data_IF_458622236289
#
_entry.id   IF_458622236289
#
_cell.length_a   1.000
_cell.length_b   1.000
_cell.length_c   1.000
_cell.angle_alpha   90.00
_cell.angle_beta   90.00
_cell.angle_gamma   90.00
#
_symmetry.space_group_name_H-M   'P 1'
#
loop_
_entity.id
_entity.type
_entity.pdbx_description
1 polymer ?
#
# COMPACT_ATOMS: atom_id res chain seq x y z
N UNK A 1 18.13 -3.51 29.31
CA UNK A 1 18.84 -3.04 28.70
C UNK A 1 20.06 -3.40 27.94
N UNK A 2 20.79 -3.62 28.47
CA UNK A 2 22.30 -4.42 28.23
C UNK A 2 22.08 -4.90 26.84
N UNK A 3 21.14 -5.93 27.12
CA UNK A 3 20.94 -7.38 25.96
C UNK A 3 20.41 -6.39 24.59
N UNK A 4 19.42 -5.75 25.32
CA UNK A 4 19.07 -5.02 24.17
C UNK A 4 19.49 -4.33 23.07
N UNK A 5 20.49 -3.15 23.68
CA UNK A 5 21.62 -2.93 23.17
C UNK A 5 22.65 -3.74 22.36
N UNK A 6 23.27 -4.54 22.87
CA UNK A 6 23.78 -5.92 21.90
C UNK A 6 23.39 -6.62 21.10
N UNK A 7 22.05 -6.90 20.88
CA UNK A 7 20.95 -6.79 19.60
C UNK A 7 21.09 -6.18 18.88
N UNK A 8 20.42 -4.96 19.06
CA UNK A 8 20.49 -3.58 18.45
C UNK A 8 22.00 -3.66 17.07
N UNK A 9 22.75 -3.65 17.90
CA UNK A 9 24.24 -3.47 17.78
C UNK A 9 24.64 -4.47 16.45
N UNK A 10 23.97 -5.91 16.88
CA UNK A 10 24.35 -7.01 16.39
C UNK A 10 23.42 -6.83 14.92
N UNK A 11 22.49 -6.02 14.91
CA UNK A 11 21.33 -6.07 13.82
C UNK A 11 21.89 -4.88 12.73
N UNK A 12 22.29 -3.76 13.54
CA UNK A 12 22.68 -2.56 12.94
C UNK A 12 21.10 -1.38 12.98
N UNK A 13 21.59 -0.22 13.32
CA UNK A 13 19.92 0.57 13.46
C UNK A 13 19.99 1.52 12.17
N UNK A 14 18.59 1.27 11.86
CA UNK A 14 17.03 1.15 12.80
C UNK A 14 16.71 0.35 12.88
N UNK A 15 16.38 0.02 13.82
CA UNK A 15 15.62 -1.25 14.26
C UNK A 15 14.18 -1.36 14.81
N UNK A 16 13.28 -2.11 14.38
CA UNK A 16 12.01 -2.06 15.25
C UNK A 16 11.54 -3.36 16.58
N UNK A 17 11.35 -2.39 17.13
CA UNK A 17 11.08 -2.70 18.66
C UNK A 17 10.11 -2.93 18.64
N UNK A 18 9.17 -4.21 19.43
CA UNK A 18 8.10 -4.61 19.88
C UNK A 18 7.59 -5.34 20.94
N UNK A 19 6.95 -5.13 22.01
CA UNK A 19 6.57 -5.99 22.68
C UNK A 19 5.74 -7.38 22.38
N UNK A 20 6.19 -8.74 22.69
CA UNK A 20 5.32 -9.61 22.66
C UNK A 20 3.85 -9.44 22.72
N UNK A 21 3.01 -10.09 22.07
CA UNK A 21 1.74 -10.11 22.72
C UNK A 21 0.91 -9.04 22.27
N UNK A 22 1.34 -8.15 22.18
CA UNK A 22 0.62 -6.79 21.31
C UNK A 22 -0.05 -7.06 19.99
N UNK A 23 -1.15 -6.74 19.75
CA UNK A 23 -2.01 -7.09 18.16
C UNK A 23 -2.15 -4.94 17.81
N UNK A 24 -2.05 -5.27 16.63
CA UNK A 24 -2.30 -3.81 16.04
C UNK A 24 -1.08 -3.26 16.06
N UNK A 25 -0.37 -3.10 16.19
CA UNK A 25 1.40 -2.74 16.33
C UNK A 25 1.74 -1.77 17.36
N UNK A 26 0.84 -1.67 18.15
CA UNK A 26 0.69 -1.11 19.44
C UNK A 26 2.00 -1.01 20.13
N UNK A 27 2.14 0.11 20.81
CA UNK A 27 3.36 -0.16 21.64
C UNK A 27 4.62 -0.64 20.37
N UNK A 28 4.72 -0.34 19.44
CA UNK A 28 5.96 -0.75 18.39
C UNK A 28 6.65 0.59 18.38
N UNK A 29 7.58 0.70 17.97
CA UNK A 29 9.01 1.72 17.57
C UNK A 29 9.97 1.57 17.00
N UNK A 30 10.04 2.37 15.89
CA UNK A 30 11.81 2.80 15.29
C UNK A 30 12.29 3.24 16.01
N UNK A 31 13.69 2.66 16.52
CA UNK A 31 14.90 2.93 17.08
C UNK A 31 15.79 2.87 16.58
N UNK A 32 16.52 4.75 16.31
CA UNK A 32 17.50 4.72 15.74
C UNK A 32 18.93 4.66 16.31
N UNK A 33 18.95 4.41 17.53
CA UNK A 33 20.75 5.13 18.24
C UNK A 33 20.23 4.09 19.69
N UNK A 34 21.69 4.00 20.02
CA UNK A 34 21.33 3.40 21.74
C UNK A 34 20.58 4.30 22.75
N UNK A 35 20.48 5.82 22.83
CA UNK A 35 19.40 6.04 23.18
C UNK A 35 18.05 6.65 23.40
N UNK A 36 17.49 6.26 22.39
CA UNK A 36 16.61 5.93 21.72
C UNK A 36 15.60 4.54 22.16
N UNK A 37 17.10 3.70 22.25
CA UNK A 37 16.85 2.06 22.36
C UNK A 37 16.41 2.39 24.02
N UNK A 38 17.26 2.87 24.65
CA UNK A 38 17.14 2.95 26.43
C UNK A 38 15.98 3.15 26.84
N UNK A 39 15.86 4.53 26.05
CA UNK A 39 14.41 5.31 26.53
C UNK A 39 13.47 4.55 26.07
N UNK A 40 13.09 3.62 24.70
CA UNK A 40 12.01 2.87 24.96
C UNK A 40 11.99 1.67 25.77
N UNK A 41 13.15 1.28 25.93
CA UNK A 41 13.41 -0.06 27.72
C UNK A 41 13.22 0.40 28.44
N UNK A 42 13.27 1.50 28.91
CA UNK A 42 12.47 2.04 30.33
C UNK A 42 11.42 2.54 30.42
N UNK A 43 10.53 2.55 29.43
CA UNK A 43 9.19 3.41 29.40
C UNK A 43 8.37 1.52 29.12
N UNK A 44 9.05 0.89 28.66
CA UNK A 44 8.40 -0.75 27.98
C UNK A 44 8.37 -1.83 29.46
N UNK A 45 9.60 -1.52 30.17
CA UNK A 45 10.07 -2.54 31.84
C UNK A 45 8.81 -2.09 32.63
N UNK A 46 8.57 -0.83 32.59
CA UNK A 46 7.88 -0.46 33.59
C UNK A 46 6.13 -0.94 33.35
N UNK A 47 5.94 -1.24 32.62
CA UNK A 47 4.72 -1.65 31.86
C UNK A 47 4.84 -3.41 31.47
N UNK A 48 5.11 -3.97 31.45
CA UNK A 48 5.35 -5.47 31.06
C UNK A 48 6.67 -6.09 31.93
N UNK A 49 6.90 -5.99 32.61
CA UNK A 49 8.73 -6.64 33.18
C UNK A 49 9.28 -8.03 32.84
N UNK A 50 7.99 -9.08 33.07
CA UNK A 50 8.22 -10.67 32.46
C UNK A 50 8.06 -10.66 31.27
N UNK A 51 7.67 -10.00 30.29
CA UNK A 51 7.35 -10.26 28.73
C UNK A 51 8.10 -10.20 27.70
N UNK A 52 8.61 -10.68 26.67
CA UNK A 52 10.28 -10.14 25.98
C UNK A 52 9.38 -9.43 25.10
N UNK A 53 10.28 -8.76 24.49
CA UNK A 53 10.85 -7.59 23.75
C UNK A 53 11.20 -8.24 22.41
N UNK A 54 10.93 -8.12 21.38
CA UNK A 54 11.27 -8.18 19.81
C UNK A 54 11.83 -7.08 19.69
N UNK A 55 13.43 -7.49 18.74
CA UNK A 55 13.94 -6.40 18.31
C UNK A 55 14.48 -7.32 16.54
N UNK A 56 13.51 -6.53 15.71
CA UNK A 56 13.54 -6.68 14.34
C UNK A 56 14.68 -5.63 13.72
N UNK A 57 14.85 -6.51 12.27
CA UNK A 57 15.65 -5.27 11.50
C UNK A 57 14.06 -4.29 11.34
N UNK A 58 14.33 -2.79 10.95
CA UNK A 58 13.28 -1.75 10.63
C UNK A 58 14.14 -2.05 9.15
N UNK A 59 13.23 -1.94 8.04
CA UNK A 59 13.05 -2.33 6.50
C UNK A 59 12.50 -0.66 6.05
N UNK A 60 13.91 0.02 5.14
CA UNK A 60 13.54 1.63 5.13
C UNK A 60 13.11 1.83 4.20
N UNK A 61 12.93 0.94 3.17
CA UNK A 61 12.60 1.37 1.58
C UNK A 61 11.85 -0.04 1.07
N UNK A 62 11.05 -1.08 1.96
CA UNK A 62 10.69 -2.02 1.76
C UNK A 62 9.41 -2.00 1.12
N UNK A 63 8.70 -2.77 -0.14
CA UNK A 63 7.46 -2.89 -0.91
C UNK A 63 7.19 -4.02 -0.20
N UNK A 64 5.65 -3.62 0.57
CA UNK A 64 4.77 -4.39 0.73
C UNK A 64 3.83 -4.99 -0.34
N UNK A 65 4.02 -6.68 0.15
CA UNK A 65 2.55 -7.12 -0.53
C UNK A 65 2.44 -8.41 0.30
N UNK A 66 1.17 -8.83 0.40
CA UNK A 66 0.63 -10.00 0.55
C UNK A 66 0.24 -10.90 -0.20
N UNK A 67 -0.26 -12.38 0.30
CA UNK A 67 -0.48 -13.30 -0.01
C UNK A 67 -1.95 -14.36 0.23
N UNK A 68 -3.14 -14.69 -0.05
CA UNK A 68 -3.85 -15.39 0.69
C UNK A 68 -3.63 -16.44 0.01
N UNK A 69 -3.78 -17.71 0.60
CA UNK A 69 -3.57 -19.15 0.55
C UNK A 69 -5.27 -19.90 1.14
N UNK A 70 -5.51 -20.64 0.31
CA UNK A 70 -6.18 -21.94 0.75
C UNK A 70 -5.47 -23.39 1.24
N UNK A 71 -5.88 -24.05 2.13
CA UNK A 71 -5.04 -25.48 2.85
C UNK A 71 -5.94 -26.08 3.36
N UNK A 72 -5.76 -27.59 3.02
CA UNK A 72 -6.30 -28.47 3.42
C UNK A 72 -5.50 -28.89 4.72
N UNK A 73 -4.69 -28.22 5.10
CA UNK A 73 -3.89 -29.10 6.29
C UNK A 73 -2.93 -29.80 5.97
N UNK A 74 -2.35 -30.56 4.81
CA UNK A 74 -1.29 -30.98 4.31
C UNK A 74 -0.93 -30.36 2.61
N UNK A 75 -1.53 -29.66 1.46
CA UNK A 75 -1.79 -29.16 0.64
C UNK A 75 -1.92 -27.63 0.89
N UNK A 76 -1.21 -26.60 0.29
CA UNK A 76 -1.87 -25.23 -0.14
C UNK A 76 -1.88 -24.67 -1.54
N UNK A 77 -2.61 -24.06 -1.66
CA UNK A 77 -2.68 -23.30 -2.99
C UNK A 77 -2.52 -21.47 -2.41
N UNK A 78 -1.75 -20.54 -3.67
CA UNK A 78 -1.83 -19.20 -3.68
C UNK A 78 -2.04 -18.93 -5.11
N UNK A 79 -3.20 -18.42 -5.01
CA UNK A 79 -3.95 -18.03 -6.16
C UNK A 79 -2.92 -16.88 -7.10
N UNK A 80 -2.49 -15.77 -6.18
CA UNK A 80 -1.81 -14.82 -6.77
C UNK A 80 -1.10 -14.10 -5.36
N UNK A 81 0.13 -13.46 -6.08
CA UNK A 81 0.26 -12.54 -4.94
C UNK A 81 0.01 -10.90 -5.31
N UNK A 82 -0.54 -10.36 -4.01
CA UNK A 82 -1.27 -8.86 -4.03
C UNK A 82 0.46 -7.81 -4.30
N UNK A 83 0.23 -7.00 -4.50
CA UNK A 83 1.15 -5.90 -4.31
C UNK A 83 0.93 -4.60 -3.69
N UNK A 84 1.16 -4.22 -2.74
CA UNK A 84 0.86 -2.81 -2.31
C UNK A 84 1.41 -1.84 -2.84
N UNK A 85 0.55 -0.24 -2.96
CA UNK A 85 0.99 0.38 -3.50
C UNK A 85 1.40 1.35 -2.83
N UNK A 86 1.15 1.27 -1.62
CA UNK A 86 1.43 2.35 -0.31
C UNK A 86 2.50 1.67 0.29
N UNK A 87 3.06 2.09 1.02
CA UNK A 87 4.61 2.10 2.13
C UNK A 87 4.56 1.02 2.77
N UNK A 88 5.49 0.15 3.08
CA UNK A 88 5.49 -0.82 4.21
C UNK A 88 5.14 0.01 5.74
N UNK A 89 4.64 -0.71 6.53
CA UNK A 89 3.96 0.02 7.70
C UNK A 89 2.64 0.19 7.79
N UNK A 90 1.63 0.39 6.68
CA UNK A 90 0.53 0.71 6.07
C UNK A 90 -0.19 -0.45 6.54
N UNK A 91 -1.20 -0.67 7.58
CA UNK A 91 -2.57 -1.52 7.80
C UNK A 91 -2.44 -1.97 6.17
N UNK A 92 -2.75 -3.28 6.08
CA UNK A 92 -2.77 -3.82 4.62
C UNK A 92 -4.52 -3.43 3.81
N UNK A 93 -4.85 -3.47 5.44
CA UNK A 93 -6.69 -3.22 4.96
C UNK A 93 -7.19 -1.64 4.27
N UNK A 94 -6.21 -0.69 4.74
CA UNK A 94 -5.67 1.01 4.16
C UNK A 94 -5.19 0.92 3.11
N UNK A 95 -4.15 0.31 2.80
CA UNK A 95 -3.19 0.10 1.30
C UNK A 95 -4.24 -0.30 0.35
N UNK A 96 -4.21 0.67 -0.74
CA UNK A 96 -4.50 0.15 -2.32
C UNK A 96 -3.65 -0.75 -2.82
N UNK A 97 -4.01 -1.88 -3.39
CA UNK A 97 -3.52 -3.21 -3.76
C UNK A 97 -3.54 -3.61 -5.26
N UNK A 98 -2.42 -3.76 -5.81
CA UNK A 98 -2.51 -4.27 -7.32
C UNK A 98 -2.38 -5.82 -7.37
N UNK A 99 -3.23 -6.74 -8.24
CA UNK A 99 -3.06 -7.75 -8.67
C UNK A 99 -3.89 -8.32 -10.25
N UNK A 100 -2.56 -8.94 -10.99
CA UNK A 100 -1.58 -9.55 -10.50
C UNK A 100 -0.53 -8.52 -10.22
N UNK A 101 0.47 -8.35 -9.70
CA UNK A 101 1.62 -8.02 -9.24
C UNK A 101 2.51 -6.76 -10.60
N UNK A 102 2.91 -5.85 -10.42
CA UNK A 102 3.20 -4.87 -11.79
C UNK A 102 5.07 -4.96 -11.87
N UNK A 103 5.38 -4.98 -10.01
CA UNK A 103 6.75 -4.35 -10.15
C UNK A 103 7.65 -5.65 -8.72
N UNK A 104 6.41 -6.77 -9.01
CA UNK A 104 7.67 -7.99 -7.79
C UNK A 104 8.33 -8.46 -8.69
N UNK A 105 9.17 -9.01 -9.16
CA UNK A 105 10.34 -10.27 -10.15
C UNK A 105 9.35 -11.47 -9.59
N UNK A 106 10.00 -12.20 -10.74
CA UNK A 106 9.04 -13.37 -11.16
C UNK A 106 9.97 -14.03 -10.14
N UNK A 107 10.36 -14.12 -9.77
CA UNK A 107 11.66 -15.13 -8.83
C UNK A 107 10.64 -14.47 -6.89
N UNK A 108 11.20 -13.24 -7.26
CA UNK A 108 10.52 -13.03 -5.66
C UNK A 108 8.76 -13.47 -6.09
N UNK A 109 8.04 -13.95 -6.65
CA UNK A 109 6.45 -14.49 -6.34
C UNK A 109 6.77 -15.48 -6.21
N UNK A 110 7.79 -16.25 -6.99
CA UNK A 110 7.95 -18.12 -6.79
C UNK A 110 8.41 -17.72 -5.59
N UNK A 111 8.93 -17.15 -4.90
CA UNK A 111 9.52 -17.53 -3.57
C UNK A 111 8.54 -17.12 -2.57
N UNK A 112 7.70 -16.19 -2.29
CA UNK A 112 6.18 -15.70 -1.62
C UNK A 112 5.54 -16.86 -1.86
N UNK A 113 4.98 -17.32 -3.23
CA UNK A 113 4.43 -18.33 -3.16
C UNK A 113 4.69 -19.36 -2.45
N UNK A 114 6.35 -20.31 -2.98
CA UNK A 114 6.87 -21.57 -1.83
C UNK A 114 6.67 -20.99 -0.43
N UNK A 115 7.19 -19.72 0.30
CA UNK A 115 7.09 -19.52 1.51
C UNK A 115 5.60 -19.98 2.03
N UNK A 116 4.76 -19.31 1.66
CA UNK A 116 3.45 -19.33 1.81
C UNK A 116 2.70 -20.76 1.57
N UNK A 117 2.82 -21.44 0.64
CA UNK A 117 2.64 -22.57 0.45
C UNK A 117 3.29 -23.64 1.87
N UNK A 118 4.38 -23.47 2.31
CA UNK A 118 5.07 -24.22 3.58
C UNK A 118 4.84 -24.05 4.14
N UNK A 119 4.74 -22.59 4.77
CA UNK A 119 4.20 -22.04 6.21
C UNK A 119 2.36 -22.50 6.18
N UNK A 120 1.93 -22.33 5.56
CA UNK A 120 0.81 -22.86 5.53
C UNK A 120 0.48 -24.75 5.73
N UNK A 121 1.16 -25.67 4.94
CA UNK A 121 1.38 -26.58 5.07
C UNK A 121 1.98 -27.24 6.76
N UNK A 122 2.88 -26.79 6.70
CA UNK A 122 3.50 -27.09 8.48
C UNK A 122 2.62 -26.79 9.27
N UNK A 123 2.25 -25.46 9.38
CA UNK A 123 1.27 -25.08 10.34
C UNK A 123 -0.21 -25.88 10.39
N UNK A 124 -0.43 -26.90 9.26
CA UNK A 124 -1.58 -27.69 9.37
C UNK A 124 -2.91 -26.62 9.10
N UNK A 125 -2.64 -25.60 8.45
CA UNK A 125 -3.75 -24.45 8.39
C UNK A 125 -4.97 -25.67 7.54
N UNK A 126 -6.30 -25.28 8.19
CA UNK A 126 -7.60 -25.66 7.34
C UNK A 126 -8.38 -24.69 7.06
N UNK A 127 -8.12 -24.23 5.92
CA UNK A 127 -9.01 -23.37 5.61
C UNK A 127 -8.30 -22.31 4.89
N UNK A 128 -8.71 -20.54 5.64
CA UNK A 128 -7.87 -19.41 4.62
C UNK A 128 -6.49 -19.10 5.63
N UNK A 129 -5.41 -18.35 4.80
CA UNK A 129 -4.30 -17.91 5.66
C UNK A 129 -4.09 -16.67 4.88
N UNK A 130 -3.66 -15.50 5.83
CA UNK A 130 -3.33 -14.70 5.13
C UNK A 130 -1.95 -14.52 5.45
N UNK A 131 -1.02 -13.97 4.22
CA UNK A 131 0.73 -14.01 4.64
C UNK A 131 1.00 -12.06 4.16
N UNK A 132 1.70 -11.87 5.02
CA UNK A 132 2.48 -10.55 4.88
C UNK A 132 3.98 -10.53 4.26
N UNK A 133 4.35 -10.01 3.53
CA UNK A 133 5.81 -9.77 3.15
C UNK A 133 6.10 -8.33 3.03
N UNK A 134 7.22 -8.56 3.09
CA UNK A 134 8.07 -7.02 2.71
C UNK A 134 9.12 -7.51 1.55
N UNK A 135 9.71 -6.84 1.03
CA UNK A 135 10.72 -6.82 -0.26
C UNK A 135 11.56 -5.58 -0.12
N UNK A 136 13.05 -5.75 0.43
CA UNK A 136 14.11 -5.15 -0.16
C UNK A 136 15.62 -5.53 -0.44
N UNK A 137 16.08 -4.57 -1.33
CA UNK A 137 17.13 -5.08 -1.90
C UNK A 137 17.16 -6.92 -2.70
N UNK A 138 15.90 -7.18 -3.20
CA UNK A 138 15.26 -8.47 -4.18
C UNK A 138 15.42 -8.90 -3.07
N UNK A 139 15.05 -9.24 -1.82
CA UNK A 139 15.18 -10.23 -0.70
C UNK A 139 13.92 -9.85 -0.17
N UNK A 140 13.06 -10.86 -0.05
CA UNK A 140 11.55 -11.72 0.64
C UNK A 140 11.70 -11.39 2.42
N UNK A 141 10.94 -10.97 2.41
CA UNK A 141 11.21 -10.87 4.33
C UNK A 141 9.48 -11.52 4.32
N UNK A 142 9.64 -12.52 5.51
CA UNK A 142 8.14 -12.76 6.06
C UNK A 142 8.47 -11.39 7.20
N UNK A 143 6.40 -10.94 7.12
CA UNK A 143 6.37 -10.67 8.40
C UNK A 143 5.39 -11.15 9.33
N UNK A 144 3.69 -11.27 9.31
CA UNK A 144 3.53 -12.38 9.85
C UNK A 144 2.66 -13.36 8.66
N UNK A 145 2.38 -14.05 9.50
CA UNK A 145 1.28 -15.52 9.03
C UNK A 145 0.14 -15.14 10.06
N UNK A 146 -0.98 -15.00 9.55
CA UNK A 146 -2.64 -14.60 9.61
C UNK A 146 -3.55 -16.23 9.25
N UNK A 147 -3.56 -17.31 10.43
CA UNK A 147 -4.42 -18.62 9.50
C UNK A 147 -5.75 -17.94 9.59
N UNK A 148 -6.22 -16.85 9.09
CA UNK A 148 -7.82 -16.39 9.47
C UNK A 148 -8.13 -15.97 8.36
N UNK A 149 -9.55 -16.03 7.62
CA UNK A 149 -9.74 -14.49 6.64
C UNK A 149 -9.41 -13.42 6.40
N UNK A 150 -8.59 -12.78 5.56
CA UNK A 150 -8.26 -11.33 5.32
C UNK A 150 -9.57 -10.52 4.41
N UNK A 151 -8.91 -9.32 4.49
CA UNK A 151 -9.98 -8.35 3.79
C UNK A 151 -10.01 -8.65 2.66
N UNK A 152 -8.59 -8.72 1.98
CA UNK A 152 -7.98 -9.34 0.73
C UNK A 152 -8.95 -10.80 -0.26
N UNK A 153 -8.99 -11.28 0.59
CA UNK A 153 -9.88 -12.30 -0.05
C UNK A 153 -11.03 -12.08 -1.01
N UNK A 154 -11.73 -11.35 -1.08
CA UNK A 154 -12.71 -11.18 -1.69
C UNK A 154 -11.95 -10.45 -3.05
N UNK A 155 -11.40 -9.86 -2.76
CA UNK A 155 -10.07 -9.15 -4.02
C UNK A 155 -9.38 -10.17 -4.58
N UNK A 156 -9.03 -11.24 -4.20
CA UNK A 156 -7.91 -12.65 -4.86
C UNK A 156 -9.23 -13.13 -5.79
N UNK A 157 -10.45 -13.47 -4.88
CA UNK A 157 -11.43 -14.15 -5.58
C UNK A 157 -12.38 -13.94 -6.74
N UNK A 158 -12.19 -12.15 -6.39
CA UNK A 158 -13.26 -11.81 -7.65
C UNK A 158 -12.61 -11.35 -9.56
N UNK A 159 -11.00 -10.94 -8.49
CA UNK A 159 -9.61 -11.12 -9.71
C UNK A 159 -9.32 -12.24 -10.28
N UNK A 160 -8.94 -13.51 -9.48
CA UNK A 160 -8.51 -14.93 -10.22
C UNK A 160 -9.10 -15.80 -10.63
N UNK A 161 -10.79 -15.68 -10.14
CA UNK A 161 -12.01 -16.39 -10.19
C UNK A 161 -11.88 -17.47 -9.55
N UNK A 162 -11.49 -17.54 -8.15
CA UNK A 162 -11.40 -18.41 -7.27
C UNK A 162 -12.07 -18.30 -6.20
N UNK A 163 -12.69 -19.57 -6.26
CA UNK A 163 -14.24 -19.02 -4.95
C UNK A 163 -13.44 -19.40 -3.71
N UNK A 164 -12.93 -18.43 -2.97
CA UNK A 164 -11.86 -18.74 -1.68
C UNK A 164 -12.54 -19.27 -0.77
N UNK A 165 -14.04 -17.92 -0.24
CA UNK A 165 -14.59 -18.64 1.10
C UNK A 165 -15.44 -20.04 0.56
N UNK A 166 -16.11 -20.06 -0.35
CA UNK A 166 -16.87 -21.54 -0.53
C UNK A 166 -15.93 -22.91 -0.21
N UNK A 167 -14.53 -22.52 -0.61
CA UNK A 167 -13.73 -23.75 -1.21
C UNK A 167 -13.15 -24.28 0.37
N UNK A 168 -12.87 -22.79 1.47
CA UNK A 168 -12.13 -23.01 2.82
C UNK A 168 -13.58 -23.39 3.48
N UNK A 169 -14.90 -22.99 3.09
CA UNK A 169 -16.02 -23.81 3.98
C UNK A 169 -15.80 -24.82 3.71
N UNK A 170 -15.68 -25.71 2.19
CA UNK A 170 -15.67 -27.21 2.09
C UNK A 170 -14.72 -27.72 2.93
N UNK A 171 -13.24 -26.87 2.67
CA UNK A 171 -12.41 -28.30 3.44
C UNK A 171 -12.69 -27.95 5.04
N UNK A 172 -13.10 -26.97 5.96
CA UNK A 172 -13.23 -26.97 7.31
C UNK A 172 -14.46 -27.95 7.33
N UNK A 173 -15.43 -28.09 6.61
CA UNK A 173 -16.84 -29.10 7.11
C UNK A 173 -16.07 -30.52 5.84
N UNK A 174 -15.02 -30.65 5.68
CA UNK A 174 -14.47 -31.92 5.07
C UNK A 174 -14.80 -33.45 5.74
N UNK A 175 -14.37 -33.29 7.40
CA UNK A 175 -14.81 -34.20 7.94
C UNK A 175 -16.18 -34.65 8.39
N UNK A 176 -16.88 -33.08 8.05
CA UNK A 176 -18.49 -34.29 8.39
C UNK A 176 -19.39 -34.08 7.31
N UNK A 177 -18.84 -33.54 6.18
CA UNK A 177 -19.27 -34.04 5.22
C UNK A 177 -18.77 -35.07 4.20
N UNK A 178 -17.45 -36.30 4.23
CA UNK A 178 -17.11 -36.71 3.84
C UNK A 178 -16.59 -36.39 2.36
N UNK A 179 -16.91 -34.93 1.92
CA UNK A 179 -16.23 -34.67 0.57
C UNK A 179 -14.75 -34.29 0.63
N UNK A 180 -14.29 -34.91 -0.24
CA UNK A 180 -12.22 -34.68 -0.50
C UNK A 180 -11.68 -33.31 -0.63
N UNK A 181 -10.74 -32.66 -0.20
CA UNK A 181 -10.31 -31.88 -0.19
C UNK A 181 -10.42 -31.02 -2.02
N UNK A 182 -10.80 -30.16 -1.83
CA UNK A 182 -10.63 -29.74 -3.30
C UNK A 182 -8.79 -28.76 -3.71
N UNK A 183 -8.01 -29.16 -3.27
CA UNK A 183 -6.86 -28.28 -2.82
C UNK A 183 -5.92 -28.82 -3.96
N UNK A 184 -5.80 -29.82 -4.08
CA UNK A 184 -4.95 -30.74 -4.62
C UNK A 184 -5.37 -30.58 -6.23
N UNK A 185 -6.36 -29.94 -6.76
CA UNK A 185 -7.21 -29.96 -8.26
C UNK A 185 -6.67 -28.32 -8.38
N UNK A 186 -6.45 -27.28 -7.33
CA UNK A 186 -6.46 -26.25 -7.39
C UNK A 186 -5.28 -25.67 -8.59
N UNK A 187 -5.43 -25.05 -9.90
CA UNK A 187 -4.34 -24.73 -10.65
C UNK A 187 -3.95 -23.26 -10.78
N UNK A 188 -2.77 -22.70 -10.87
CA UNK A 188 -2.20 -21.49 -11.23
C UNK A 188 -2.95 -21.21 -12.53
N UNK A 189 -3.45 -19.59 -12.56
CA UNK A 189 -4.07 -19.16 -13.73
C UNK A 189 -3.24 -17.77 -14.24
N UNK A 190 -3.63 -17.68 -15.58
CA UNK A 190 -3.21 -16.45 -16.68
C UNK A 190 -4.29 -15.34 -16.57
N UNK A 191 -4.07 -14.24 -15.71
CA UNK A 191 -4.88 -12.90 -15.40
C UNK A 191 -4.40 -12.31 -16.65
N UNK A 192 -5.35 -11.65 -17.44
CA UNK A 192 -4.75 -11.17 -18.77
C UNK A 192 -5.71 -9.47 -18.52
N UNK A 193 -5.82 -9.09 -17.22
CA UNK A 193 -6.25 -7.78 -17.02
C UNK A 193 -5.64 -7.81 -15.51
N UNK A 194 -6.04 -6.47 -14.65
CA UNK A 194 -5.89 -5.84 -13.66
C UNK A 194 -6.64 -5.78 -12.83
N UNK A 195 -6.79 -6.06 -11.21
CA UNK A 195 -7.71 -5.21 -10.14
C UNK A 195 -6.79 -4.26 -9.40
N UNK A 196 -7.47 -3.56 -9.30
CA UNK A 196 -6.87 -2.20 -8.22
C UNK A 196 -7.89 -2.47 -7.39
N UNK A 197 -7.75 -2.72 -5.82
CA UNK A 197 -8.43 -2.50 -4.37
C UNK A 197 -7.90 -1.16 -3.99
N UNK A 198 -9.43 -0.31 -3.59
CA UNK A 198 -8.60 0.89 -3.11
C UNK A 198 -9.57 0.85 -1.71
N UNK A 199 -9.28 1.62 -0.95
CA UNK A 199 -9.93 1.96 0.30
C UNK A 199 -10.54 3.09 0.63
N UNK A 200 -11.84 3.10 1.28
CA UNK A 200 -12.86 3.86 1.38
C UNK A 200 -12.29 4.44 2.73
N UNK A 201 -12.37 5.54 2.81
CA UNK A 201 -11.78 6.46 4.22
C UNK A 201 -12.88 7.34 4.54
N UNK A 202 -13.54 7.18 5.90
CA UNK A 202 -14.64 8.37 6.30
C UNK A 202 -13.68 9.48 6.92
N UNK A 203 -12.49 10.33 6.57
CA UNK A 203 -12.14 11.15 6.09
C UNK A 203 -13.12 12.70 6.64
N UNK A 204 -13.26 12.61 4.98
CA UNK A 204 -14.66 13.80 4.85
C UNK A 204 -15.58 13.91 5.97
N UNK A 205 -15.73 13.18 7.28
CA UNK A 205 -16.57 13.08 7.89
C UNK A 205 -15.95 13.36 9.43
N UNK A 206 -14.55 13.32 9.42
CA UNK A 206 -13.51 13.65 10.32
C UNK A 206 -12.36 14.52 10.22
N UNK A 207 -12.90 16.03 9.51
CA UNK A 207 -12.01 16.68 8.95
C UNK A 207 -10.38 17.01 9.94
N UNK A 208 -10.61 16.68 11.15
CA UNK A 208 -9.71 17.34 11.49
C UNK A 208 -8.65 16.54 11.98
N UNK A 209 -9.07 14.55 11.68
CA UNK A 209 -8.25 14.16 11.87
C UNK A 209 -7.22 14.03 10.82
N UNK A 210 -5.87 13.53 10.96
CA UNK A 210 -4.55 13.81 9.80
C UNK A 210 -5.22 12.17 9.25
N UNK A 211 -4.70 12.48 8.13
CA UNK A 211 -4.93 11.16 7.08
C UNK A 211 -4.02 10.42 6.96
N UNK A 212 -2.98 10.63 7.65
CA UNK A 212 -1.62 9.66 7.44
C UNK A 212 -1.98 8.52 7.75
N UNK A 213 -1.58 7.68 6.99
CA UNK A 213 -2.00 6.05 6.73
C UNK A 213 -1.07 5.77 7.94
N UNK A 214 -1.25 4.45 8.62
CA UNK A 214 0.18 3.67 9.53
C UNK A 214 -0.30 2.13 10.07
N UNK A 215 0.11 1.86 10.96
CA UNK A 215 -0.29 0.48 11.16
C UNK A 215 -1.85 -0.31 11.75
N UNK A 216 -2.02 0.84 12.17
CA UNK A 216 -4.16 1.16 12.42
C UNK A 216 -4.96 1.21 11.49
N UNK A 217 -5.45 -0.04 11.34
CA UNK A 217 -7.00 0.32 10.03
C UNK A 217 -7.73 1.81 10.50
N UNK A 218 -8.13 2.24 9.33
CA UNK A 218 -8.78 3.62 9.42
C UNK A 218 -9.90 3.57 8.23
N UNK A 219 -9.73 2.67 7.71
CA UNK A 219 -10.90 1.87 6.05
C UNK A 219 -11.87 2.01 6.68
N UNK A 220 -13.35 2.12 6.32
CA UNK A 220 -14.23 1.78 6.64
C UNK A 220 -15.39 1.07 5.16
N UNK A 221 -14.49 0.85 4.44
CA UNK A 221 -14.46 -0.05 2.92
C UNK A 221 -13.44 0.05 2.15
N UNK A 222 -13.99 -1.07 0.74
CA UNK A 222 -13.54 -0.93 -0.46
C UNK A 222 -13.74 -1.21 -1.49
N UNK A 223 -13.15 -0.79 -2.78
CA UNK A 223 -13.68 -0.94 -3.86
C UNK A 223 -12.29 -1.61 -4.56
N UNK A 224 -13.14 -2.09 -6.00
CA UNK A 224 -12.57 -3.03 -6.66
C UNK A 224 -12.35 -1.87 -8.37
N UNK A 225 -11.62 -1.43 -8.96
CA UNK A 225 -11.15 -1.31 -10.35
C UNK A 225 -10.55 -2.44 -11.55
N UNK A 226 -11.09 -2.69 -12.51
CA UNK A 226 -11.28 -3.67 -13.60
C UNK A 226 -10.41 -3.26 -14.88
N UNK A 227 -8.98 -3.44 -15.23
CA UNK A 227 -8.95 -2.87 -16.73
C UNK A 227 -8.07 -3.94 -17.26
N UNK A 228 -7.87 -4.11 -18.46
CA UNK A 228 -6.65 -4.66 -19.09
C UNK A 228 -5.40 -3.84 -18.60
N UNK A 229 -5.51 -2.30 -18.42
CA UNK A 229 -4.21 -1.58 -18.31
C UNK A 229 -4.47 -1.29 -16.51
N UNK A 230 -3.11 -1.10 -16.12
CA UNK A 230 -2.88 -0.89 -14.43
C UNK A 230 -3.61 0.32 -14.18
N UNK A 231 -2.84 1.36 -15.31
CA UNK A 231 -3.50 2.72 -14.78
C UNK A 231 -4.73 3.38 -14.91
N UNK A 232 -5.74 2.63 -15.89
CA UNK A 232 -7.09 2.58 -15.94
C UNK A 232 -7.91 1.64 -14.65
N UNK A 233 -7.16 0.61 -13.94
CA UNK A 233 -7.77 0.01 -13.15
C UNK A 233 -7.75 0.84 -11.60
N UNK A 234 -6.65 1.49 -11.84
CA UNK A 234 -6.14 2.36 -10.77
C UNK A 234 -7.38 3.88 -10.74
N UNK A 235 -7.92 4.45 -12.07
CA UNK A 235 -8.48 5.65 -12.41
C UNK A 235 -9.50 4.87 -11.65
N UNK A 236 -10.23 3.77 -12.20
CA UNK A 236 -11.70 2.95 -11.87
C UNK A 236 -11.68 3.56 -10.31
N UNK A 237 -10.37 2.44 -9.37
CA UNK A 237 -11.00 2.60 -8.63
C UNK A 237 -11.03 3.92 -7.53
N UNK A 238 -10.15 4.48 -7.78
CA UNK A 238 -10.10 5.83 -7.23
C UNK A 238 -11.69 6.43 -7.23
N UNK A 239 -12.32 6.67 -8.70
CA UNK A 239 -13.66 6.76 -8.98
C UNK A 239 -14.65 6.15 -8.01
N UNK A 240 -14.04 5.37 -7.81
CA UNK A 240 -15.09 4.25 -6.94
C UNK A 240 -14.94 4.61 -5.76
N UNK A 241 -14.22 5.18 -5.18
CA UNK A 241 -14.31 5.52 -3.46
C UNK A 241 -14.46 7.58 -3.23
N UNK A 242 -14.65 7.76 -4.95
CA UNK A 242 -15.42 9.10 -4.99
C UNK A 242 -14.36 10.18 -4.92
N UNK A 243 -12.46 9.51 -5.16
CA UNK A 243 -12.01 10.45 -5.71
C UNK A 243 -11.85 10.88 -7.31
N UNK A 244 -12.62 11.61 -7.62
CA UNK A 244 -12.88 12.19 -8.97
C UNK A 244 -11.08 12.92 -9.65
N UNK A 245 -10.33 12.03 -10.15
CA UNK A 245 -9.21 12.70 -10.95
C UNK A 245 -9.10 13.13 -11.80
N UNK A 246 -8.85 14.67 -12.01
CA UNK A 246 -8.82 15.35 -13.22
C UNK A 246 -8.61 15.35 -14.14
N UNK A 247 -8.60 15.72 -15.05
CA UNK A 247 -7.69 15.47 -16.15
C UNK A 247 -6.46 16.21 -16.84
N UNK A 248 -7.28 17.48 -16.15
CA UNK A 248 -6.18 19.24 -16.48
C UNK A 248 -6.21 19.34 -14.79
N UNK A 249 -5.41 20.40 -15.03
CA UNK A 249 -5.51 21.61 -13.67
C UNK A 249 -3.98 21.80 -12.93
N UNK A 250 -3.70 21.56 -12.00
CA UNK A 250 -2.92 22.39 -11.76
C UNK A 250 -2.28 20.90 -10.18
N UNK A 251 -0.78 20.54 -10.22
CA UNK A 251 -0.47 19.81 -9.42
C UNK A 251 0.50 20.16 -8.62
N UNK A 252 0.76 20.51 -7.29
CA UNK A 252 1.48 20.69 -6.16
C UNK A 252 2.03 19.46 -5.92
N UNK A 253 3.28 19.51 -6.02
CA UNK A 253 4.28 18.34 -5.51
C UNK A 253 5.42 18.91 -4.30
N UNK A 254 5.36 18.31 -3.16
CA UNK A 254 6.45 18.96 -2.19
C UNK A 254 6.71 16.76 -1.64
N UNK A 255 7.87 16.58 -1.79
CA UNK A 255 8.06 15.54 -1.14
C UNK A 255 9.37 15.43 -0.61
N UNK A 256 9.95 14.57 0.54
CA UNK A 256 10.77 14.04 1.02
C UNK A 256 12.32 14.16 0.10
N UNK A 257 13.41 13.85 1.08
CA UNK A 257 14.49 14.07 0.36
C UNK A 257 15.22 12.99 -0.49
N UNK A 258 14.16 11.82 0.09
CA UNK A 258 14.75 10.01 -0.57
C UNK A 258 14.02 9.92 -1.58
N UNK A 259 12.82 10.79 -1.76
CA UNK A 259 11.69 10.60 -2.97
C UNK A 259 11.97 11.08 -3.97
N UNK A 260 13.10 12.57 -4.04
CA UNK A 260 13.27 13.06 -5.13
C UNK A 260 13.81 12.64 -6.32
N UNK A 261 14.64 11.73 -6.53
CA UNK A 261 15.06 11.01 -7.87
C UNK A 261 13.68 10.37 -8.46
N UNK A 262 12.63 9.61 -7.86
CA UNK A 262 11.59 9.07 -8.69
C UNK A 262 10.52 10.07 -8.55
N UNK A 263 10.34 10.96 -8.10
CA UNK A 263 9.31 12.63 -8.05
C UNK A 263 9.35 12.92 -9.82
N UNK A 264 11.06 12.99 -10.30
CA UNK A 264 10.97 13.70 -11.21
C UNK A 264 10.44 12.89 -12.75
N UNK A 265 10.10 11.46 -12.52
CA UNK A 265 9.41 10.90 -13.14
C UNK A 265 8.24 10.92 -13.20
N UNK A 266 7.49 10.90 -12.12
CA UNK A 266 5.93 11.58 -11.43
C UNK A 266 5.81 13.10 -12.44
N UNK A 267 6.71 13.89 -11.58
CA UNK A 267 6.28 15.41 -12.44
C UNK A 267 6.59 15.43 -13.95
N UNK A 268 7.47 14.25 -14.77
CA UNK A 268 7.50 14.41 -16.18
C UNK A 268 6.36 14.11 -16.76
N UNK A 269 5.46 13.04 -15.91
CA UNK A 269 3.90 12.36 -16.58
C UNK A 269 3.08 13.43 -16.41
N UNK A 270 2.83 13.89 -15.40
CA UNK A 270 2.37 15.40 -15.41
C UNK A 270 2.08 16.36 -16.05
N UNK A 271 3.44 16.62 -16.42
CA UNK A 271 3.89 18.29 -17.56
C UNK A 271 3.34 17.64 -18.77
N UNK A 272 3.73 16.42 -19.32
CA UNK A 272 3.19 15.68 -20.51
C UNK A 272 1.85 15.44 -20.59
N UNK A 273 1.16 15.47 -19.59
CA UNK A 273 -0.65 15.40 -19.97
C UNK A 273 -0.84 16.79 -19.69
N UNK A 274 -0.22 17.87 -19.63
CA UNK A 274 -0.74 19.13 -19.55
C UNK A 274 -0.49 20.11 -18.42
N UNK A 275 -0.70 18.98 -16.95
CA UNK A 275 -0.50 20.02 -16.05
C UNK A 275 0.19 20.98 -15.92
N UNK A 276 -0.13 22.01 -14.83
CA UNK A 276 0.60 22.96 -14.24
C UNK A 276 1.28 22.12 -13.07
N UNK A 277 2.95 22.16 -12.95
CA UNK A 277 3.42 21.89 -11.96
C UNK A 277 4.05 22.93 -10.56
N UNK A 278 3.40 23.10 -9.72
CA UNK A 278 3.43 23.69 -8.39
C UNK A 278 4.82 23.02 -7.70
N UNK A 279 5.89 23.31 -7.42
CA UNK A 279 6.81 22.54 -6.60
C UNK A 279 7.37 23.61 -5.06
N UNK A 280 7.61 22.82 -3.80
CA UNK A 280 8.41 23.27 -2.74
C UNK A 280 9.51 23.69 -3.30
N UNK A 281 10.61 24.54 -2.40
CA UNK A 281 11.60 25.12 -3.18
C UNK A 281 12.52 24.23 -3.26
N UNK A 282 12.92 23.33 -2.30
CA UNK A 282 14.33 22.03 -2.92
C UNK A 282 13.44 21.82 -4.30
N UNK A 283 12.22 20.64 -4.28
CA UNK A 283 11.68 20.28 -5.12
C UNK A 283 11.56 20.62 -6.50
N UNK A 284 10.93 22.37 -6.05
CA UNK A 284 10.93 23.02 -7.66
C UNK A 284 12.14 22.73 -8.37
N UNK A 285 13.53 23.28 -7.61
CA UNK A 285 14.68 23.51 -8.19
C UNK A 285 15.18 22.16 -8.79
N UNK A 286 15.01 21.14 -8.41
CA UNK A 286 14.87 19.74 -8.83
C UNK A 286 14.52 19.56 -10.09
N UNK A 287 13.24 19.88 -10.38
CA UNK A 287 12.57 19.17 -11.65
C UNK A 287 12.88 20.10 -12.50
N UNK A 288 13.02 21.86 -12.06
CA UNK A 288 13.73 22.44 -13.56
C UNK A 288 15.13 22.62 -13.68
N UNK A 289 15.96 21.57 -13.04
CA UNK A 289 17.19 21.17 -13.14
C UNK A 289 17.04 19.83 -14.18
N UNK A 290 16.18 19.33 -13.89
CA UNK A 290 15.53 17.98 -14.60
C UNK A 290 14.91 18.67 -16.22
N UNK A 291 14.45 19.63 -16.08
CA UNK A 291 13.71 20.13 -17.52
C UNK A 291 12.32 20.75 -17.42
N UNK A 292 11.94 19.93 -16.37
CA UNK A 292 10.20 20.49 -16.05
C UNK A 292 9.98 21.78 -15.85
N UNK A 293 9.09 22.17 -16.29
CA UNK A 293 8.63 23.92 -15.48
C UNK A 293 7.84 23.71 -14.96
N UNK A 294 8.61 23.64 -13.55
CA UNK A 294 7.51 23.93 -12.46
C UNK A 294 8.27 25.36 -11.40
N UNK A 295 6.60 25.84 -11.17
CA UNK A 295 6.62 27.18 -10.35
C UNK A 295 7.02 27.02 -9.25
N UNK A 296 7.64 27.95 -7.96
CA UNK A 296 7.55 27.73 -7.00
C UNK A 296 6.47 28.39 -5.89
N UNK A 297 6.11 27.59 -4.99
CA UNK A 297 5.53 27.57 -3.89
C UNK A 297 5.84 27.59 -2.76
N UNK A 298 5.45 28.79 -1.94
CA UNK A 298 5.87 28.68 -0.33
C UNK A 298 5.19 27.26 0.38
N UNK A 299 5.98 27.28 1.36
CA UNK A 299 5.43 26.34 2.66
C UNK A 299 4.61 27.36 3.79
N UNK A 300 3.95 27.14 4.49
CA UNK A 300 3.46 27.51 5.90
C UNK A 300 4.48 28.58 6.30
N UNK A 301 5.95 28.10 6.83
CA UNK A 301 6.47 28.76 7.82
C UNK A 301 6.95 29.56 6.65
N UNK A 302 6.69 29.63 5.08
CA UNK A 302 8.04 30.41 4.42
C UNK A 302 7.09 31.81 4.06
N UNK A 303 5.86 32.20 4.18
CA UNK A 303 5.01 33.17 4.53
C UNK A 303 3.98 32.83 3.80
N UNK A 304 3.36 34.22 3.10
CA UNK A 304 1.95 34.14 1.89
C UNK A 304 2.57 34.91 0.91
N UNK A 305 1.90 34.25 -0.60
CA UNK A 305 0.65 33.19 -0.69
C UNK A 305 1.79 32.06 -0.46
N UNK A 306 1.07 31.11 -0.04
CA UNK A 306 1.45 29.84 0.60
C UNK A 306 0.79 28.69 0.12
N UNK A 307 0.84 27.12 0.29
CA UNK A 307 0.29 26.32 -0.12
C UNK A 307 -1.67 26.22 0.56
N UNK A 308 -1.65 26.86 1.38
CA UNK A 308 -3.18 26.89 2.14
C UNK A 308 -3.39 28.04 1.45
N UNK A 309 -3.23 29.25 0.76
CA UNK A 309 -3.42 29.53 -0.04
C UNK A 309 -4.20 29.17 -1.30
N UNK A 310 -3.59 28.89 -2.15
CA UNK A 310 -3.75 28.09 -3.34
C UNK A 310 -4.53 27.00 -3.12
N UNK A 311 -4.63 25.81 -2.06
CA UNK A 311 -5.20 25.38 -1.57
C UNK A 311 -6.87 25.67 -1.64
N UNK A 312 -7.22 26.74 -0.57
CA UNK A 312 -8.26 27.50 -0.37
C UNK A 312 -8.94 28.11 -1.73
N UNK A 313 -7.83 28.67 -2.16
CA UNK A 313 -8.52 29.74 -3.64
C UNK A 313 -8.95 28.56 -5.03
N UNK A 314 -8.80 27.40 -4.81
CA UNK A 314 -8.90 26.26 -5.82
C UNK A 314 -8.12 26.11 -7.14
N UNK A 315 -6.95 26.93 -6.96
CA UNK A 315 -6.02 26.59 -8.11
C UNK A 315 -4.97 25.67 -7.86
N UNK A 316 -5.19 24.61 -7.18
CA UNK A 316 -4.76 23.19 -6.61
C UNK A 316 -5.40 22.09 -6.97
N UNK A 317 -5.72 21.42 -8.00
CA UNK A 317 -6.44 19.67 -8.74
C UNK A 317 -5.84 18.90 -7.71
N UNK A 318 -4.39 18.13 -8.11
CA UNK A 318 -3.86 17.29 -7.09
C UNK A 318 -3.15 17.69 -6.30
N UNK A 319 -2.69 17.00 -5.45
CA UNK A 319 -1.49 16.91 -4.03
C UNK A 319 -0.55 15.66 -4.17
N UNK A 320 0.55 15.94 -4.30
CA UNK A 320 1.61 14.84 -4.29
C UNK A 320 2.65 15.37 -2.90
N UNK A 321 2.33 14.95 -1.70
CA UNK A 321 2.92 14.81 -0.59
C UNK A 321 3.97 13.80 -0.25
N UNK A 322 5.08 13.22 -0.36
CA UNK A 322 5.53 12.38 0.73
C UNK A 322 5.83 12.94 2.36
N UNK A 323 6.13 12.16 3.24
CA UNK A 323 5.55 12.78 4.06
C UNK A 323 7.50 12.76 4.91
N UNK A 324 8.01 13.84 5.12
CA UNK A 324 8.92 14.22 5.95
C UNK A 324 9.33 13.76 7.73
N UNK A 325 9.99 12.90 7.92
CA UNK A 325 10.27 12.72 9.41
C UNK A 325 9.84 13.55 10.29
N UNK A 326 9.64 13.46 11.83
CA UNK A 326 9.32 13.90 12.81
C UNK A 326 9.30 15.82 12.51
N UNK A 327 10.34 16.31 11.92
CA UNK A 327 10.39 17.96 12.35
C UNK A 327 9.28 18.52 11.00
N UNK A 328 8.54 17.89 10.42
CA UNK A 328 7.73 18.25 9.49
C UNK A 328 6.33 17.91 9.13
N UNK A 329 6.24 17.49 10.30
CA UNK A 329 4.82 16.47 10.45
C UNK A 329 3.68 17.93 10.35
N UNK A 330 3.64 19.03 11.06
CA UNK A 330 2.63 20.09 11.37
C UNK A 330 2.72 20.64 9.91
N UNK A 331 3.69 21.46 8.99
CA UNK A 331 3.17 21.83 7.90
C UNK A 331 2.29 20.84 6.78
N UNK A 332 3.24 19.80 6.52
CA UNK A 332 2.85 18.77 5.59
C UNK A 332 1.12 18.27 6.28
N UNK A 333 0.73 18.07 8.02
CA UNK A 333 -0.37 17.61 8.04
C UNK A 333 -1.65 19.18 7.66
N UNK A 334 -1.05 20.14 7.47
CA UNK A 334 -2.21 20.86 7.74
C UNK A 334 -1.99 21.23 5.80
N UNK A 335 -1.57 21.06 4.89
CA UNK A 335 -1.88 20.48 3.42
C UNK A 335 -2.33 19.52 3.41
N UNK A 336 -2.37 18.66 4.08
CA UNK A 336 -3.41 16.89 3.66
C UNK A 336 -4.61 17.41 4.21
N UNK A 337 -5.02 17.84 5.49
CA UNK A 337 -6.18 18.42 5.89
C UNK A 337 -6.90 19.16 4.95
N UNK A 338 -6.06 20.33 3.99
CA UNK A 338 -6.67 21.59 2.86
C UNK A 338 -6.89 20.70 2.24
N UNK A 339 -6.07 19.51 1.79
CA UNK A 339 -6.48 18.72 0.41
C UNK A 339 -8.17 18.11 0.66
N UNK A 340 -8.08 17.33 1.50
CA UNK A 340 -9.69 16.51 1.79
C UNK A 340 -10.40 17.79 2.09
N UNK A 341 -10.14 18.68 2.85
CA UNK A 341 -11.29 19.92 3.13
C UNK A 341 -11.73 20.04 1.80
N UNK A 342 -10.99 20.37 0.73
CA UNK A 342 -11.40 21.02 -0.56
C UNK A 342 -11.76 19.74 -1.27
N UNK A 343 -11.69 18.50 -1.01
CA UNK A 343 -11.80 17.62 -1.84
C UNK A 343 -10.83 17.44 -3.13
N UNK A 344 -9.79 17.70 -2.68
CA UNK A 344 -8.47 17.33 -3.64
C UNK A 344 -7.69 16.05 -3.78
N UNK A 345 -7.59 15.08 -4.65
CA UNK A 345 -6.87 13.87 -4.86
C UNK A 345 -5.46 14.49 -3.77
N UNK A 346 -5.53 13.08 -3.47
CA UNK A 346 -3.59 13.53 -2.51
C UNK A 346 -3.01 12.30 -2.43
N UNK A 347 -1.87 12.19 -2.82
CA UNK A 347 -1.14 10.91 -3.05
C UNK A 347 0.09 11.22 -2.09
N UNK A 348 0.17 10.28 -1.00
CA UNK A 348 1.60 10.52 0.55
C UNK A 348 2.79 9.49 -0.27
N UNK A 349 2.79 8.70 -1.79
CA UNK A 349 3.40 7.83 -2.01
C UNK A 349 3.82 8.51 -3.56
N UNK A 350 5.52 8.12 -3.95
CA UNK A 350 5.51 8.45 -5.11
C UNK A 350 4.90 7.31 -6.06
N UNK A 351 4.49 6.34 -5.52
CA UNK A 351 4.03 5.29 -6.48
C UNK A 351 2.69 4.78 -6.29
N UNK A 352 2.14 5.65 -5.68
CA UNK A 352 0.40 6.26 -5.93
C UNK A 352 0.29 7.28 -6.93
N UNK A 353 1.05 8.19 -6.62
CA UNK A 353 1.08 9.70 -7.62
C UNK A 353 1.60 9.26 -8.80
N UNK A 354 2.71 7.95 -9.21
CA UNK A 354 2.67 7.42 -10.48
C UNK A 354 1.66 6.46 -11.07
N UNK A 355 1.13 5.54 -10.07
CA UNK A 355 -0.24 4.67 -11.04
C UNK A 355 -0.98 6.06 -11.28
N UNK A 356 -1.81 7.18 -10.14
CA UNK A 356 -2.53 8.24 -10.78
C UNK A 356 -2.17 8.85 -11.91
N UNK A 357 -0.92 9.39 -12.35
CA UNK A 357 -0.68 9.88 -13.44
C UNK A 357 -1.03 8.85 -14.85
N UNK A 358 -0.51 7.49 -14.83
CA UNK A 358 -0.41 6.77 -15.42
C UNK A 358 -2.15 6.01 -15.98
N UNK A 359 -3.10 6.29 -14.38
CA UNK A 359 -4.54 6.35 -15.00
C UNK A 359 -5.04 7.41 -15.93
N UNK A 360 -4.38 8.51 -15.46
CA UNK A 360 -5.15 9.76 -16.18
C UNK A 360 -4.52 10.11 -17.65
N UNK A 361 -3.76 9.69 -17.66
CA UNK A 361 -2.49 9.30 -19.05
C UNK A 361 -3.82 8.68 -19.80
N UNK A 362 -3.61 7.38 -19.63
CA UNK A 362 -4.96 6.29 -20.28
C UNK A 362 -6.35 6.93 -20.82
N UNK A 363 -6.93 7.75 -19.38
CA UNK A 363 -8.15 8.35 -19.87
C UNK A 363 -8.33 9.13 -20.66
N UNK A 364 -7.11 10.09 -20.56
CA UNK A 364 -6.96 11.05 -22.15
C UNK A 364 -6.70 10.82 -23.46
N UNK A 365 -6.07 9.19 -23.18
CA UNK A 365 -5.69 9.19 -24.93
C UNK A 365 -6.88 8.10 -25.07
N UNK A 366 -7.74 8.06 -24.38
CA UNK A 366 -8.91 7.12 -24.45
C UNK A 366 -10.51 8.04 -24.61
N UNK A 367 -10.37 9.43 -24.48
CA UNK A 367 -11.30 10.18 -24.22
C UNK A 367 -12.42 9.91 -25.25
N UNK A 368 -12.46 9.39 -26.59
CA UNK A 368 -13.09 9.34 -27.60
C UNK A 368 -13.56 7.89 -27.60
N UNK A 369 -13.24 7.09 -26.80
CA UNK A 369 -13.84 5.72 -26.95
C UNK A 369 -14.98 5.24 -25.49
N UNK A 370 -15.90 4.84 -25.86
CA UNK A 370 -16.89 4.50 -25.32
C UNK A 370 -16.42 3.80 -24.34
N UNK A 371 -16.73 4.06 -22.53
CA UNK A 371 -16.35 3.16 -21.48
C UNK A 371 -17.18 2.14 -21.77
N UNK A 372 -15.89 0.84 -21.96
CA UNK A 372 -16.81 -0.42 -21.86
C UNK A 372 -16.60 -0.89 -20.42
N UNK A 373 -18.69 -0.90 -19.81
CA UNK A 373 -19.06 -1.57 -19.53
C UNK A 373 -18.54 -3.30 -19.49
N UNK A 374 -17.57 -4.02 -18.95
CA UNK A 374 -17.48 -4.89 -18.28
C UNK A 374 -18.19 -5.78 -17.12
N UNK A 375 -18.99 -6.94 -17.53
CA UNK A 375 -19.52 -7.81 -16.76
C UNK A 375 -17.86 -8.73 -16.18
N UNK A 376 -18.05 -9.08 -14.73
CA UNK A 376 -16.91 -9.63 -14.01
C UNK A 376 -16.92 -11.16 -14.47
N UNK A 377 -18.11 -11.79 -15.03
CA UNK A 377 -18.10 -12.71 -15.46
C UNK A 377 -17.49 -12.85 -17.12
N UNK A 378 -17.41 -11.81 -17.77
CA UNK A 378 -16.75 -11.65 -19.03
C UNK A 378 -15.10 -11.82 -19.07
N UNK A 379 -15.30 -11.09 -18.15
CA UNK A 379 -13.25 -10.95 -17.55
C UNK A 379 -12.77 -12.12 -17.23
N UNK A 380 -13.94 -12.91 -16.21
CA UNK A 380 -13.55 -14.54 -16.03
C UNK A 380 -13.32 -15.16 -17.17
N UNK A 381 -14.32 -15.07 -17.92
CA UNK A 381 -14.16 -15.87 -19.41
C UNK A 381 -12.96 -15.76 -19.94
N UNK A 382 -12.04 -14.80 -19.94
CA UNK A 382 -10.86 -14.50 -20.69
C UNK A 382 -9.50 -15.15 -19.77
N UNK A 383 -10.04 -15.60 -18.21
CA UNK A 383 -8.60 -16.49 -17.57
C UNK A 383 -8.40 -17.61 -18.23
N UNK A 384 -7.53 -18.27 -18.12
CA UNK A 384 -6.67 -19.34 -18.97
C UNK A 384 -5.99 -20.20 -17.73
N UNK A 385 -6.12 -21.36 -17.79
CA UNK A 385 -5.02 -22.60 -16.96
C UNK A 385 -3.35 -21.88 -17.79
N UNK A 386 -2.66 -22.02 -16.58
CA UNK A 386 -1.11 -21.78 -17.08
C UNK A 386 -0.08 -23.11 -17.36
#
# INVERSE_FOLDING_TARGET
VEVALEIAGKIGYPVMVRPSYVLGGRGMEVVYDDESMTGYMKAAVGVTPDRPILIDRFLNHAMECEADAISDGTHAFVPAVMEHIELAGVHSGDSACILPSVHISEENLATIKEYTRKIAEEMHVKGLMNMQYAIEGGKVYVLEANPRASRTVPLVSKVCNVRMVPLATQIITSELTGKPSPVPELKEQKIPYYGVKEAAFPFNMFQEVDPVLGPEMRSTGEVLGLSKSYGEAFYKAQEGVGAKLPLEGTVLISVNRKDKEEVVEVAKAFDQDGFKILATNNTCKLLNEAGIKAEKVNKLSEGRPNILDLITNGDIDIVVNSPVGKDSIHDDSYLRKGAIKAKIPYYTTIAAAKAAAEGIAYVKAHADQNEEVNSLQGLHAQISDL
#
